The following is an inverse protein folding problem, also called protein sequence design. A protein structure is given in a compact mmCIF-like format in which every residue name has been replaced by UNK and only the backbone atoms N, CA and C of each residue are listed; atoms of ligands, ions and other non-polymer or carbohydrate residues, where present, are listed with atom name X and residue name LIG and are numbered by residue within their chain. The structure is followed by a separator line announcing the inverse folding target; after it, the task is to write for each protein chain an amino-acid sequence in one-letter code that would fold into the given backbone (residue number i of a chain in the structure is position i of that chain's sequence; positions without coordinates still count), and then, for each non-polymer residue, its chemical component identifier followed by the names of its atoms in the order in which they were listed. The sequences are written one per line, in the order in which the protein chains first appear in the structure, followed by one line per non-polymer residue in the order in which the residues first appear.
data_IF_602480428632
#
_entry.id   IF_602480428632
#
_cell.length_a   1.000
_cell.length_b   1.000
_cell.length_c   1.000
_cell.angle_alpha   90.00
_cell.angle_beta   90.00
_cell.angle_gamma   90.00
#
_symmetry.space_group_name_H-M   'P 1'
#
loop_
_entity.id
_entity.type
_entity.pdbx_description
1 polymer ?
#
# COMPACT_ATOMS: atom_id res chain seq x y z
N UNK A 1 4.63 -19.66 -21.59
CA UNK A 1 4.56 -19.19 -20.87
C UNK A 1 4.98 -17.44 -21.52
N UNK A 2 3.62 -16.48 -21.06
CA UNK A 2 3.13 -15.62 -22.24
C UNK A 2 3.51 -14.42 -20.55
N UNK A 3 3.83 -14.59 -19.49
CA UNK A 3 3.78 -13.47 -18.41
C UNK A 3 5.38 -12.48 -18.21
N UNK A 4 5.57 -11.62 -17.83
CA UNK A 4 6.55 -11.11 -17.26
C UNK A 4 7.56 -11.61 -16.43
N UNK A 5 8.53 -12.28 -16.51
CA UNK A 5 9.36 -12.94 -15.70
C UNK A 5 10.30 -11.38 -15.64
N UNK A 6 10.87 -10.68 -16.19
CA UNK A 6 12.28 -9.50 -16.54
C UNK A 6 12.00 -8.71 -14.97
N UNK A 7 13.33 -8.11 -15.53
CA UNK A 7 13.30 -7.29 -13.84
C UNK A 7 12.38 -6.23 -13.66
N UNK A 8 11.68 -6.54 -12.51
CA UNK A 8 10.56 -5.88 -11.53
C UNK A 8 10.76 -4.37 -11.60
N UNK A 9 12.24 -3.99 -11.12
CA UNK A 9 12.48 -3.05 -10.17
C UNK A 9 12.37 -1.59 -11.61
N UNK A 10 12.82 -2.15 -12.90
CA UNK A 10 12.67 -1.62 -13.75
C UNK A 10 11.85 -0.96 -14.33
N UNK A 11 10.68 -1.47 -13.72
CA UNK A 11 9.12 -1.40 -14.75
C UNK A 11 8.59 -0.31 -13.00
N UNK A 12 8.91 -0.50 -11.57
CA UNK A 12 8.33 0.20 -10.73
C UNK A 12 9.52 1.26 -11.18
N UNK A 13 10.71 1.90 -11.57
CA UNK A 13 11.24 2.89 -12.10
C UNK A 13 10.32 3.31 -13.00
N UNK A 14 10.06 3.34 -14.03
CA UNK A 14 9.38 3.45 -14.95
C UNK A 14 7.41 4.38 -14.69
N UNK A 15 6.81 3.22 -13.90
CA UNK A 15 5.51 3.34 -13.53
C UNK A 15 5.52 4.06 -12.53
N UNK A 16 6.27 3.49 -11.14
CA UNK A 16 5.64 3.77 -9.84
C UNK A 16 5.70 2.57 -9.24
N UNK A 17 4.87 2.75 -7.92
CA UNK A 17 4.82 1.67 -6.62
C UNK A 17 4.24 0.82 -7.07
N UNK A 18 4.43 -0.45 -7.23
CA UNK A 18 3.30 -1.40 -7.83
C UNK A 18 2.88 -2.78 -6.83
N UNK A 19 2.36 -2.72 -5.45
CA UNK A 19 2.59 -3.50 -4.43
C UNK A 19 1.79 -4.59 -5.04
N UNK A 20 1.26 -5.64 -5.87
CA UNK A 20 1.02 -6.57 -6.54
C UNK A 20 2.83 -7.38 -7.36
N UNK A 21 3.11 -6.34 -8.00
CA UNK A 21 4.58 -6.73 -8.35
C UNK A 21 5.56 -7.11 -7.86
N UNK A 22 5.93 -6.21 -6.58
CA UNK A 22 7.23 -6.51 -6.04
C UNK A 22 7.19 -5.56 -4.66
N UNK A 23 7.81 -6.01 -3.34
CA UNK A 23 7.81 -5.54 -2.13
C UNK A 23 8.93 -4.56 -2.73
N UNK A 24 9.93 -5.05 -3.28
CA UNK A 24 11.23 -4.36 -3.47
C UNK A 24 11.28 -2.97 -3.55
N UNK A 25 12.25 -1.56 -2.86
CA UNK A 25 12.27 -0.32 -3.23
C UNK A 25 13.42 -0.38 -4.09
N UNK A 26 13.38 0.88 -5.03
CA UNK A 26 14.85 1.31 -5.66
C UNK A 26 15.62 1.66 -5.06
N UNK A 27 15.92 1.56 -4.23
CA UNK A 27 17.05 2.63 -2.72
C UNK A 27 18.13 2.79 -3.78
N UNK A 28 18.97 2.46 -4.55
CA UNK A 28 20.13 2.71 -4.86
C UNK A 28 19.84 3.13 -6.40
N UNK A 29 18.78 3.49 -6.99
CA UNK A 29 18.17 4.59 -8.16
C UNK A 29 17.27 5.54 -7.53
N UNK A 30 18.38 6.44 -6.86
CA UNK A 30 17.41 7.51 -6.55
C UNK A 30 18.10 8.78 -6.35
N UNK A 31 17.89 9.61 -6.51
CA UNK A 31 18.63 10.66 -7.09
C UNK A 31 19.00 11.59 -5.71
N UNK A 32 20.20 11.36 -5.44
CA UNK A 32 21.06 11.82 -3.93
C UNK A 32 21.62 13.39 -3.77
N UNK A 33 21.33 14.40 -4.89
CA UNK A 33 21.60 15.58 -4.86
C UNK A 33 20.63 16.49 -3.78
N UNK A 34 21.18 17.62 -4.17
CA UNK A 34 20.43 18.95 -3.38
C UNK A 34 19.41 19.27 -4.11
N UNK A 35 18.01 19.84 -3.22
CA UNK A 35 16.86 20.50 -3.94
C UNK A 35 15.60 19.62 -3.81
N UNK A 36 14.69 20.12 -4.32
CA UNK A 36 13.56 19.63 -4.81
C UNK A 36 13.40 17.99 -5.43
N UNK A 37 14.48 17.74 -5.69
CA UNK A 37 14.04 15.86 -6.71
C UNK A 37 14.63 15.20 -6.01
N UNK A 38 15.83 15.45 -4.72
CA UNK A 38 16.46 14.63 -3.56
C UNK A 38 15.06 13.47 -3.13
N UNK A 39 15.76 12.23 -3.46
CA UNK A 39 14.68 11.23 -2.86
C UNK A 39 13.44 10.93 -3.85
N UNK A 40 14.25 11.67 -4.88
CA UNK A 40 13.19 10.78 -6.21
C UNK A 40 13.94 9.54 -7.38
N UNK A 41 12.95 8.66 -7.33
CA UNK A 41 13.23 7.49 -8.17
C UNK A 41 13.83 8.10 -9.73
N UNK A 42 14.95 7.47 -10.05
CA UNK A 42 15.48 7.73 -11.51
C UNK A 42 14.73 6.62 -12.38
N UNK A 43 14.66 7.33 -13.26
CA UNK A 43 13.57 6.49 -14.46
C UNK A 43 14.89 5.70 -15.28
N UNK A 44 14.62 4.28 -15.92
CA UNK A 44 15.34 3.48 -16.36
C UNK A 44 16.07 4.25 -17.75
N UNK A 45 16.90 3.71 -18.05
CA UNK A 45 17.72 3.81 -19.55
C UNK A 45 18.45 5.11 -18.86
N UNK A 46 19.54 5.22 -20.10
CA UNK A 46 20.22 6.21 -20.09
C UNK A 46 19.82 7.99 -19.91
N UNK A 47 18.47 8.32 -20.88
CA UNK A 47 18.37 9.82 -20.79
C UNK A 47 17.31 9.79 -19.24
N UNK A 48 17.35 8.74 -18.36
CA UNK A 48 16.72 8.78 -17.13
C UNK A 48 16.78 10.11 -15.76
N UNK A 49 18.19 10.53 -15.92
CA UNK A 49 18.37 11.58 -15.78
C UNK A 49 18.18 12.71 -15.98
N UNK A 50 18.28 12.93 -17.56
CA UNK A 50 17.67 14.27 -18.27
C UNK A 50 16.39 14.55 -17.89
N UNK A 51 15.61 12.90 -18.23
CA UNK A 51 14.15 12.84 -17.69
C UNK A 51 13.36 13.50 -16.31
N UNK A 52 14.56 13.50 -15.73
CA UNK A 52 14.12 14.32 -14.05
C UNK A 52 14.54 15.36 -13.77
N UNK A 53 14.99 16.37 -14.53
CA UNK A 53 15.82 17.24 -14.17
C UNK A 53 15.19 18.30 -15.69
N UNK A 54 14.06 17.68 -16.42
CA UNK A 54 13.05 18.34 -17.13
C UNK A 54 12.29 19.34 -16.00
N UNK A 55 12.25 20.18 -16.16
CA UNK A 55 11.65 21.51 -15.55
C UNK A 55 10.21 21.99 -16.01
N UNK A 56 9.46 21.09 -16.80
CA UNK A 56 8.20 20.46 -17.24
C UNK A 56 8.06 19.09 -16.51
N UNK A 57 7.62 19.02 -15.68
CA UNK A 57 7.44 17.48 -14.73
C UNK A 57 6.56 16.53 -15.89
N UNK A 58 6.76 16.57 -17.39
CA UNK A 58 5.77 15.56 -17.90
C UNK A 58 4.11 16.24 -18.56
N UNK A 59 3.72 17.11 -17.27
CA UNK A 59 2.48 17.41 -17.11
C UNK A 59 2.24 18.63 -18.26
N UNK A 60 2.55 19.22 -19.25
CA UNK A 60 2.13 20.14 -20.13
C UNK A 60 2.47 19.56 -22.05
N UNK A 61 2.42 18.36 -22.18
CA UNK A 61 2.62 17.60 -22.98
C UNK A 61 2.46 16.04 -22.91
N UNK A 62 2.04 15.64 -21.72
CA UNK A 62 1.73 14.06 -21.44
C UNK A 62 0.05 14.22 -22.53
N UNK A 63 0.24 13.98 -23.79
CA UNK A 63 -1.11 13.58 -24.68
C UNK A 63 -1.90 12.43 -23.76
N UNK A 64 -2.81 12.45 -24.28
CA UNK A 64 -3.80 12.07 -23.28
C UNK A 64 -4.10 10.28 -23.49
N UNK A 65 -3.45 9.81 -24.79
CA UNK A 65 -2.72 8.61 -25.00
C UNK A 65 -1.94 7.79 -23.51
N UNK A 66 -1.05 8.52 -23.16
CA UNK A 66 0.31 8.51 -22.86
C UNK A 66 0.09 8.49 -21.16
N UNK A 67 -1.46 9.36 -20.67
CA UNK A 67 -1.65 9.11 -19.65
C UNK A 67 -2.25 7.89 -19.19
N UNK A 68 -3.44 7.28 -20.04
CA UNK A 68 -3.87 6.34 -20.46
C UNK A 68 -3.46 4.91 -20.73
N UNK A 69 -2.34 5.44 -21.57
CA UNK A 69 -1.18 4.24 -21.04
C UNK A 69 -0.55 3.52 -20.41
N UNK A 70 0.10 4.67 -19.59
CA UNK A 70 0.43 4.57 -17.96
C UNK A 70 -0.67 4.03 -17.36
N UNK A 71 -1.81 4.41 -17.17
CA UNK A 71 -2.94 3.93 -15.96
C UNK A 71 -3.43 2.58 -16.72
N UNK A 72 -3.63 1.78 -17.59
CA UNK A 72 -3.42 0.81 -18.40
C UNK A 72 -2.55 -0.11 -17.94
N UNK A 73 -1.07 0.01 -17.90
CA UNK A 73 0.06 -0.70 -17.62
C UNK A 73 0.40 -0.69 -16.23
N UNK A 74 0.33 0.53 -15.45
CA UNK A 74 -0.26 0.38 -13.68
C UNK A 74 -0.57 -0.73 -13.43
N UNK A 75 -2.36 -1.10 -14.24
CA UNK A 75 -3.22 -1.69 -13.71
C UNK A 75 -2.41 -3.31 -14.27
N UNK A 76 -2.11 -3.34 -15.54
CA UNK A 76 -1.54 -4.67 -15.96
C UNK A 76 -0.71 -5.47 -14.94
N UNK A 77 0.90 -4.67 -14.87
CA UNK A 77 1.39 -5.15 -13.94
C UNK A 77 1.17 -5.31 -12.32
N UNK A 78 0.35 -4.56 -11.87
CA UNK A 78 -0.09 -4.53 -10.84
C UNK A 78 -0.59 -5.88 -10.07
N UNK A 79 -1.72 -6.38 -11.11
CA UNK A 79 -2.04 -7.68 -11.05
C UNK A 79 -1.56 -8.52 -12.10
N UNK A 80 -0.14 -8.40 -12.46
CA UNK A 80 0.38 -9.45 -13.27
C UNK A 80 -0.25 -9.82 -14.26
N UNK A 81 -1.21 -9.34 -15.02
CA UNK A 81 -1.58 -9.90 -16.41
C UNK A 81 -0.69 -9.64 -17.35
N UNK A 82 -1.52 -10.31 -18.09
CA UNK A 82 -1.01 -10.61 -20.17
C UNK A 82 -1.90 -9.39 -20.81
N UNK A 83 -1.18 -8.45 -21.80
CA UNK A 83 -1.96 -7.56 -22.11
C UNK A 83 -3.63 -8.15 -22.71
N UNK A 84 -3.37 -9.37 -23.63
CA UNK A 84 -4.00 -10.28 -24.04
C UNK A 84 -5.67 -10.42 -23.02
N UNK A 85 -5.14 -10.88 -21.75
CA UNK A 85 -6.27 -10.83 -20.77
C UNK A 85 -6.46 -9.63 -20.23
N UNK A 86 -6.07 -8.36 -19.95
CA UNK A 86 -6.85 -7.29 -19.57
C UNK A 86 -7.76 -6.72 -20.44
N UNK A 87 -7.34 -6.87 -21.75
CA UNK A 87 -8.25 -6.52 -23.12
C UNK A 87 -9.66 -7.71 -22.63
N UNK A 88 -9.42 -8.94 -22.56
CA UNK A 88 -10.33 -9.78 -22.56
C UNK A 88 -11.31 -9.63 -20.95
N UNK A 89 -10.61 -8.86 -19.99
CA UNK A 89 -11.39 -8.19 -18.87
C UNK A 89 -12.26 -7.54 -19.09
N UNK A 90 -11.97 -6.31 -20.08
CA UNK A 90 -12.47 -4.90 -20.18
C UNK A 90 -13.88 -5.38 -20.83
N UNK A 91 -13.49 -6.33 -22.00
CA UNK A 91 -14.50 -6.75 -22.98
C UNK A 91 -15.39 -7.46 -22.39
N UNK A 92 -15.23 -8.16 -21.42
CA UNK A 92 -16.25 -8.46 -20.16
C UNK A 92 -16.80 -7.39 -19.30
N UNK A 93 -16.34 -6.72 -18.60
CA UNK A 93 -16.58 -5.62 -17.85
C UNK A 93 -17.77 -4.93 -18.60
N UNK A 94 -17.37 -4.49 -19.59
CA UNK A 94 -18.39 -3.90 -20.58
C UNK A 94 -19.71 -4.36 -21.02
N UNK A 95 -19.91 -5.54 -21.06
CA UNK A 95 -20.77 -6.23 -21.24
C UNK A 95 -22.08 -5.97 -19.84
N UNK A 96 -21.21 -5.47 -18.93
CA UNK A 96 -21.98 -5.56 -17.21
C UNK A 96 -23.06 -4.01 -18.20
N UNK A 97 -23.78 -3.98 -16.88
CA UNK A 97 -25.16 -2.88 -16.91
C UNK A 97 -24.01 -1.32 -16.15
N UNK A 98 -23.62 -1.88 -15.02
CA UNK A 98 -22.89 -1.16 -14.25
C UNK A 98 -21.68 -0.68 -14.64
N UNK A 99 -21.28 0.92 -14.16
CA UNK A 99 -20.13 1.49 -14.34
C UNK A 99 -18.70 0.35 -14.69
N UNK A 100 -18.24 0.57 -15.91
CA UNK A 100 -17.03 -0.71 -16.60
C UNK A 100 -15.95 -0.35 -15.72
N UNK A 101 -15.50 0.54 -15.61
CA UNK A 101 -14.43 1.02 -14.76
C UNK A 101 -14.27 -0.16 -13.05
N UNK A 102 -15.37 0.50 -12.31
CA UNK A 102 -15.90 -0.49 -10.91
C UNK A 102 -15.65 -1.85 -11.44
N UNK A 103 -16.67 -2.10 -12.07
CA UNK A 103 -16.76 -4.11 -12.87
C UNK A 103 -15.83 -4.28 -12.71
N UNK A 104 -14.45 -3.85 -14.33
CA UNK A 104 -13.16 -4.42 -14.30
C UNK A 104 -12.42 -4.56 -13.10
N UNK A 105 -12.31 -3.59 -11.97
CA UNK A 105 -11.56 -3.69 -10.82
C UNK A 105 -12.21 -4.97 -9.77
N UNK A 106 -13.73 -4.94 -9.83
CA UNK A 106 -14.22 -6.26 -9.64
C UNK A 106 -14.03 -7.33 -9.91
N UNK A 107 -13.85 -7.89 -11.03
CA UNK A 107 -13.47 -8.86 -11.75
C UNK A 107 -11.64 -9.24 -11.94
N UNK A 108 -11.17 -7.98 -11.36
CA UNK A 108 -9.70 -8.15 -11.07
C UNK A 108 -9.26 -8.44 -9.88
N UNK A 109 -10.22 -8.16 -8.89
CA UNK A 109 -9.98 -8.70 -7.13
C UNK A 109 -10.55 -9.87 -6.54
N UNK A 110 -11.54 -10.42 -7.85
CA UNK A 110 -11.62 -11.87 -7.56
C UNK A 110 -11.66 -13.00 -8.02
N UNK A 111 -10.02 -12.57 -8.83
CA UNK A 111 -8.95 -13.85 -9.09
C UNK A 111 -8.51 -14.10 -8.21
N UNK A 112 -8.10 -15.63 -8.08
CA UNK A 112 -7.63 -16.25 -7.66
C UNK A 112 -6.50 -15.74 -6.41
N UNK A 113 -5.33 -15.74 -7.64
CA UNK A 113 -4.28 -15.63 -7.28
C UNK A 113 -4.10 -13.51 -6.53
N UNK A 114 -5.03 -12.84 -6.75
CA UNK A 114 -5.18 -11.83 -5.83
C UNK A 114 -5.21 -11.98 -4.41
N UNK A 115 -6.53 -12.72 -4.37
CA UNK A 115 -7.27 -13.06 -2.97
C UNK A 115 -6.70 -13.45 -1.84
N UNK A 116 -5.31 -14.50 -2.99
CA UNK A 116 -4.32 -15.10 -1.80
C UNK A 116 -3.47 -13.88 -1.27
N UNK A 117 -3.53 -13.17 -2.21
CA UNK A 117 -2.36 -12.08 -1.73
C UNK A 117 -3.22 -10.95 -0.83
N UNK A 118 -4.55 -10.65 -1.00
CA UNK A 118 -5.28 -9.76 -0.20
C UNK A 118 -5.41 -10.72 1.07
N UNK A 119 -5.12 -11.71 1.56
CA UNK A 119 -5.80 -12.22 2.38
C UNK A 119 -4.22 -12.26 2.84
N UNK A 120 -3.03 -11.89 2.61
CA UNK A 120 -1.47 -11.62 3.08
C UNK A 120 -1.23 -13.05 3.25
N UNK A 121 -1.67 -14.43 2.99
CA UNK A 121 -0.56 -15.73 2.85
C UNK A 121 0.43 -15.47 1.85
N UNK A 122 0.37 -14.69 0.78
CA UNK A 122 1.58 -14.66 0.15
C UNK A 122 2.03 -12.85 0.38
N UNK A 123 3.22 -12.34 -0.97
CA UNK A 123 3.91 -11.22 -0.47
C UNK A 123 3.78 -10.76 -1.39
N UNK A 124 3.51 -11.41 -2.73
CA UNK A 124 2.90 -10.24 -4.01
C UNK A 124 2.17 -11.35 -4.63
N UNK A 125 1.30 -10.75 -5.86
CA UNK A 125 0.91 -11.39 -6.52
C UNK A 125 1.17 -12.78 -7.65
N UNK A 126 2.48 -11.88 -7.75
CA UNK A 126 3.34 -13.55 -8.40
C UNK A 126 3.59 -14.45 -7.67
N UNK A 127 4.58 -14.01 -6.10
CA UNK A 127 4.47 -15.36 -5.09
C UNK A 127 2.71 -16.36 -5.13
N UNK A 128 1.87 -15.03 -5.03
CA UNK A 128 0.40 -15.63 -4.48
C UNK A 128 0.07 -16.52 -5.74
N UNK A 129 0.26 -16.44 -7.23
CA UNK A 129 0.03 -16.77 -7.93
C UNK A 129 0.93 -18.09 -8.34
N UNK A 130 2.21 -18.38 -7.85
CA UNK A 130 3.24 -19.67 -7.69
C UNK A 130 2.95 -20.45 -6.43
N UNK A 131 2.06 -19.68 -5.65
CA UNK A 131 1.42 -20.83 -4.56
C UNK A 131 0.14 -21.25 -4.83
N UNK A 132 -0.32 -21.15 -6.09
CA UNK A 132 -1.75 -21.39 -6.28
C UNK A 132 -1.20 -22.68 -7.72
N UNK A 133 -0.31 -21.90 -8.53
CA UNK A 133 0.03 -23.28 -9.15
C UNK A 133 0.73 -24.22 -8.79
N UNK A 134 1.43 -24.15 -7.81
CA UNK A 134 2.04 -25.53 -7.27
C UNK A 134 1.12 -26.21 -6.49
N UNK A 135 -0.53 -25.74 -6.13
CA UNK A 135 -1.02 -26.39 -5.23
C UNK A 135 -1.19 -26.57 -3.84
N UNK A 136 -0.90 -25.14 -3.39
CA UNK A 136 -0.71 -25.19 -2.08
C UNK A 136 -2.12 -24.36 -1.69
N UNK A 137 -3.05 -23.95 -2.42
CA UNK A 137 -4.39 -23.53 -2.60
C UNK A 137 -5.48 -24.58 -2.57
N UNK A 138 -6.58 -24.46 -1.96
CA UNK A 138 -7.84 -24.67 -1.86
C UNK A 138 -8.93 -24.21 -1.80
N UNK A 139 -10.08 -24.05 -2.67
CA UNK A 139 -11.09 -23.44 -2.63
C UNK A 139 -12.31 -24.28 -2.41
N UNK A 140 -13.05 -24.37 -1.13
CA UNK A 140 -14.24 -25.37 -1.03
C UNK A 140 -14.25 -26.59 -1.22
N UNK A 141 -12.40 -26.66 0.08
CA UNK A 141 -11.57 -27.87 -0.02
C UNK A 141 -11.15 -28.61 -1.31
N UNK A 142 -11.47 -28.28 -2.23
CA UNK A 142 -11.08 -29.13 -3.38
C UNK A 142 -8.92 -28.07 -4.02
N UNK A 143 -8.51 -29.06 -4.68
CA UNK A 143 -7.35 -28.15 -5.31
C UNK A 143 -7.59 -27.33 -6.25
N UNK A 144 -7.20 -26.15 -6.52
CA UNK A 144 -7.32 -24.80 -7.62
C UNK A 144 -5.93 -24.99 -7.89
N UNK A 145 -5.29 -25.14 -9.12
CA UNK A 145 -4.04 -24.92 -9.39
C UNK A 145 -4.09 -23.49 -10.22
N UNK A 146 -5.20 -23.42 -10.67
CA UNK A 146 -5.34 -21.99 -11.94
C UNK A 146 -5.82 -20.64 -10.66
N UNK A 147 -4.70 -19.80 -11.36
CA UNK A 147 -4.36 -18.16 -10.97
C UNK A 147 -5.53 -17.68 -11.09
N UNK A 148 -6.18 -17.82 -12.74
CA UNK A 148 -7.44 -16.57 -13.17
C UNK A 148 -8.56 -17.52 -12.74
N UNK A 149 -8.74 -18.72 -11.61
CA UNK A 149 -10.21 -18.71 -10.90
C UNK A 149 -10.92 -17.52 -10.58
N UNK A 150 -12.08 -17.84 -10.74
CA UNK A 150 -12.82 -16.50 -10.83
C UNK A 150 -13.47 -16.88 -9.12
N UNK A 151 -13.25 -16.73 -8.04
CA UNK A 151 -14.00 -17.01 -6.57
C UNK A 151 -15.37 -16.05 -7.03
N UNK A 152 -15.97 -16.86 -6.48
CA UNK A 152 -17.35 -16.36 -6.20
C UNK A 152 -17.44 -15.67 -4.35
N UNK A 153 -18.60 -15.15 -4.05
CA UNK A 153 -18.68 -14.42 -3.21
C UNK A 153 -19.34 -15.91 -2.37
N UNK A 154 -18.97 -15.71 -1.38
CA UNK A 154 -19.17 -17.62 -0.52
C UNK A 154 -18.21 -18.51 -0.18
N UNK A 155 -17.08 -18.18 -1.22
CA UNK A 155 -15.97 -18.99 -1.34
C UNK A 155 -15.07 -19.11 -0.18
N UNK A 156 -14.73 -20.86 0.31
CA UNK A 156 -14.06 -20.73 1.87
C UNK A 156 -12.48 -21.25 0.66
N UNK A 157 -11.73 -20.13 0.85
CA UNK A 157 -10.31 -20.06 0.57
C UNK A 157 -9.29 -21.17 1.51
N UNK A 158 -8.81 -22.02 1.96
CA UNK A 158 -7.54 -22.79 2.49
C UNK A 158 -6.61 -23.33 1.87
N UNK A 159 -5.86 -23.52 2.90
CA UNK A 159 -4.24 -23.87 2.55
C UNK A 159 -4.29 -25.98 2.59
N UNK A 160 -3.38 -26.09 1.66
CA UNK A 160 -3.02 -27.44 1.57
C UNK A 160 -2.57 -27.90 2.81
N UNK A 161 -3.17 -28.75 3.18
CA UNK A 161 -2.37 -29.00 4.53
C UNK A 161 -1.39 -30.45 4.32
N UNK A 162 -0.21 -29.54 3.60
CA UNK A 162 1.22 -29.94 3.69
C UNK A 162 2.19 -29.16 4.54
N UNK A 163 2.70 -29.67 5.58
CA UNK A 163 3.81 -28.98 6.59
C UNK A 163 4.41 -27.90 5.55
N UNK A 164 5.56 -27.87 4.07
CA UNK A 164 5.51 -27.04 3.43
C UNK A 164 4.98 -26.01 2.96
N UNK A 165 3.14 -26.08 2.58
CA UNK A 165 2.72 -25.22 2.48
C UNK A 165 2.37 -24.01 3.76
N UNK A 166 2.17 -25.04 5.11
CA UNK A 166 1.66 -24.25 5.96
C UNK A 166 2.95 -23.68 6.55
N UNK A 167 4.14 -23.82 6.21
CA UNK A 167 5.63 -23.50 6.99
C UNK A 167 5.06 -22.17 5.97
N UNK A 168 5.18 -22.13 4.47
CA UNK A 168 5.47 -20.86 3.41
C UNK A 168 4.38 -19.53 3.84
N UNK A 169 3.29 -20.04 4.22
CA UNK A 169 2.01 -19.48 4.21
C UNK A 169 1.72 -18.25 5.75
N UNK A 170 2.19 -19.44 6.70
CA UNK A 170 2.12 -18.97 8.27
C UNK A 170 3.75 -18.00 8.27
N UNK A 171 4.55 -18.27 7.71
CA UNK A 171 6.12 -17.17 7.55
C UNK A 171 5.50 -15.68 7.03
N UNK A 172 4.61 -16.05 6.40
CA UNK A 172 4.36 -14.71 5.60
C UNK A 172 3.05 -13.96 6.08
N UNK A 173 2.08 -14.35 6.85
CA UNK A 173 1.13 -14.19 8.09
C UNK A 173 1.74 -13.78 8.97
N UNK A 174 3.07 -13.96 9.42
CA UNK A 174 4.02 -13.96 10.79
C UNK A 174 4.52 -12.33 10.57
N UNK A 175 5.15 -12.12 9.36
CA UNK A 175 5.58 -10.69 8.84
C UNK A 175 4.65 -9.95 8.49
N UNK A 176 3.66 -10.05 8.25
CA UNK A 176 2.43 -9.09 8.10
C UNK A 176 2.01 -8.76 9.32
N UNK A 177 1.53 -9.70 10.15
CA UNK A 177 1.79 -9.28 12.05
C UNK A 177 2.57 -8.98 12.49
N UNK A 178 3.84 -8.86 12.20
CA UNK A 178 4.91 -7.83 13.00
C UNK A 178 4.52 -6.79 12.12
N UNK A 179 4.21 -6.53 10.67
CA UNK A 179 4.56 -5.33 10.71
C UNK A 179 3.23 -4.14 11.26
N UNK A 180 2.00 -4.97 11.44
CA UNK A 180 0.85 -4.57 11.66
C UNK A 180 0.49 -4.02 13.48
N UNK A 181 1.49 -4.60 14.25
CA UNK A 181 2.09 -4.47 15.63
C UNK A 181 2.92 -3.21 15.70
N UNK A 182 3.85 -3.34 14.60
CA UNK A 182 4.83 -2.40 14.75
C UNK A 182 3.79 -1.03 14.40
N UNK A 183 3.07 -0.85 13.15
CA UNK A 183 2.36 0.38 13.07
C UNK A 183 1.14 0.49 14.34
N UNK A 184 0.66 -0.23 14.78
CA UNK A 184 -0.10 -0.12 16.04
C UNK A 184 0.32 0.35 16.89
N UNK A 185 1.67 -0.07 17.64
CA UNK A 185 2.67 0.65 18.34
C UNK A 185 2.95 2.53 18.20
N UNK A 186 3.15 2.46 16.68
CA UNK A 186 3.47 4.09 16.23
C UNK A 186 2.27 4.70 16.40
N UNK A 187 1.08 3.99 16.22
CA UNK A 187 0.06 4.56 16.18
C UNK A 187 0.13 5.40 17.94
N UNK A 188 -0.10 4.84 18.64
CA UNK A 188 -0.31 4.58 20.42
C UNK A 188 0.47 6.02 20.66
N UNK A 189 1.34 5.90 19.73
CA UNK A 189 2.77 6.88 19.87
C UNK A 189 2.15 8.59 19.42
N UNK A 190 1.22 8.66 18.51
CA UNK A 190 0.60 9.53 17.87
C UNK A 190 0.04 10.55 19.24
N UNK A 191 -0.15 12.03 18.47
CA UNK A 191 -0.19 13.34 19.65
C UNK A 191 -2.40 12.92 19.85
N UNK A 192 -2.47 13.08 18.82
CA UNK A 192 -4.29 12.25 18.74
C UNK A 192 -4.54 11.43 19.54
N UNK A 193 -3.58 10.24 19.61
CA UNK A 193 -4.25 9.31 20.39
C UNK A 193 -3.80 9.33 21.72
N UNK A 194 -2.54 9.98 22.12
CA UNK A 194 -2.31 10.58 23.07
C UNK A 194 -3.65 11.15 23.81
N UNK A 195 -3.71 12.20 23.39
CA UNK A 195 -4.77 13.40 23.99
C UNK A 195 -6.31 12.27 24.33
N UNK A 196 -6.49 11.42 23.49
CA UNK A 196 -7.81 10.43 23.45
C UNK A 196 -7.51 9.94 24.62
N UNK A 197 -6.45 8.99 24.77
CA UNK A 197 -5.92 7.98 25.91
C UNK A 197 -6.00 8.91 27.07
N UNK A 198 -5.57 9.68 27.44
CA UNK A 198 -5.69 11.15 28.49
C UNK A 198 -6.90 11.59 28.94
N UNK A 199 -8.19 11.15 28.07
CA UNK A 199 -8.95 11.76 28.44
C UNK A 199 -9.16 13.63 28.51
N UNK A 200 -8.10 14.14 27.99
CA UNK A 200 -8.07 15.81 27.35
C UNK A 200 -9.48 15.63 26.41
N UNK A 201 -9.45 15.14 25.61
CA UNK A 201 -10.51 14.97 24.13
C UNK A 201 -11.40 14.03 24.43
N UNK A 202 -12.65 13.91 24.31
CA UNK A 202 -13.44 12.60 24.61
C UNK A 202 -13.90 11.92 23.08
N UNK A 203 -12.83 12.60 22.00
CA UNK A 203 -13.29 11.92 20.88
C UNK A 203 -12.05 12.55 19.94
N UNK A 204 -11.25 10.88 18.85
CA UNK A 204 -9.96 11.25 18.05
C UNK A 204 -10.39 12.56 17.28
N UNK A 205 -11.75 12.93 16.83
CA UNK A 205 -12.20 14.03 15.51
C UNK A 205 -11.78 15.24 16.44
N UNK A 206 -12.14 15.13 17.92
CA UNK A 206 -11.82 16.81 18.59
C UNK A 206 -9.86 16.29 18.97
N UNK A 207 -9.91 15.96 18.84
CA UNK A 207 -8.16 16.00 19.35
C UNK A 207 -7.40 16.39 17.56
N UNK A 208 -8.41 15.82 16.49
CA UNK A 208 -8.00 16.58 15.31
C UNK A 208 -7.88 17.71 15.02
N UNK A 209 -9.25 18.09 15.57
CA UNK A 209 -9.42 19.56 15.43
C UNK A 209 -8.17 20.94 16.21
N UNK A 210 -8.52 20.31 17.61
CA UNK A 210 -7.09 20.99 18.26
C UNK A 210 -5.93 21.55 17.56
N UNK A 211 -5.52 20.39 16.75
CA UNK A 211 -3.93 20.00 16.16
C UNK A 211 -4.20 20.69 14.56
N UNK A 212 -5.37 20.56 14.21
CA UNK A 212 -5.98 22.05 12.98
C UNK A 212 -5.44 23.40 12.98
N UNK A 213 -6.26 23.70 14.50
CA UNK A 213 -6.06 24.85 14.98
C UNK A 213 -5.16 25.50 15.69
N UNK A 214 -4.04 24.84 15.94
CA UNK A 214 -2.75 25.09 16.26
C UNK A 214 -2.91 25.45 18.02
N UNK A 215 -3.74 24.92 18.68
CA UNK A 215 -4.01 24.71 19.73
C UNK A 215 -3.19 23.93 20.85
N UNK A 216 -2.44 23.32 20.07
CA UNK A 216 -1.57 22.20 20.44
C UNK A 216 0.05 22.80 20.61
N UNK A 217 0.50 22.55 21.84
CA UNK A 217 2.16 22.85 21.24
C UNK A 217 2.74 21.73 21.91
N UNK A 218 3.59 21.13 21.29
CA UNK A 218 5.07 20.22 21.94
C UNK A 218 6.21 21.05 22.40
N UNK A 219 7.13 20.50 23.54
CA UNK A 219 8.16 21.61 23.62
C UNK A 219 8.30 22.72 23.29
N UNK A 220 6.74 23.78 23.21
CA UNK A 220 6.75 24.98 23.03
C UNK A 220 6.60 25.31 21.56
N UNK A 221 6.35 24.35 20.83
CA UNK A 221 6.74 24.05 19.45
C UNK A 221 5.19 23.76 19.09
N UNK A 222 4.54 24.71 18.10
CA UNK A 222 3.01 24.42 17.50
C UNK A 222 3.30 23.49 16.85
N UNK A 223 2.24 22.48 16.58
CA UNK A 223 2.08 21.04 15.70
C UNK A 223 1.13 21.50 14.98
N UNK A 224 0.92 21.19 13.99
CA UNK A 224 -0.16 21.18 12.81
C UNK A 224 -0.30 19.94 12.43
N UNK A 225 0.63 18.44 12.49
CA UNK A 225 0.67 17.61 11.98
C UNK A 225 0.10 16.48 12.64
N UNK A 226 -1.57 16.10 12.34
CA UNK A 226 -1.92 15.17 13.21
C UNK A 226 -0.96 13.42 13.73
N UNK A 227 -0.13 13.35 12.93
CA UNK A 227 0.36 11.82 12.88
C UNK A 227 2.02 12.35 13.15
N UNK A 228 1.93 12.98 13.75
CA UNK A 228 3.12 14.00 14.95
C UNK A 228 3.49 12.45 16.16
N UNK A 229 5.03 11.81 16.34
CA UNK A 229 5.03 11.06 17.10
C UNK A 229 5.71 11.58 18.21
N UNK A 230 5.19 11.60 19.75
CA UNK A 230 5.90 12.02 20.52
C UNK A 230 7.18 11.50 21.17
N UNK A 231 7.88 12.08 21.60
CA UNK A 231 8.84 11.00 22.07
C UNK A 231 8.56 11.08 23.76
N UNK A 232 8.77 10.17 24.87
CA UNK A 232 8.99 9.82 26.02
C UNK A 232 9.11 10.85 26.96
N UNK A 233 10.17 12.01 26.63
CA UNK A 233 9.98 13.48 27.29
C UNK A 233 9.31 14.60 26.89
N UNK A 234 8.61 14.42 25.76
CA UNK A 234 7.94 15.58 25.46
C UNK A 234 6.93 16.42 26.65
N UNK A 235 6.97 17.63 26.25
CA UNK A 235 5.48 18.43 27.09
C UNK A 235 4.12 18.99 26.21
N UNK A 236 3.43 18.61 26.30
CA UNK A 236 2.27 18.73 25.33
C UNK A 236 1.56 19.49 26.15
N UNK A 237 1.20 21.22 25.38
CA UNK A 237 0.54 21.98 26.06
C UNK A 237 -0.66 22.28 25.01
N UNK A 238 -1.79 22.20 25.57
CA UNK A 238 -2.91 22.31 25.32
C UNK A 238 -3.99 23.61 25.74
N UNK A 239 -4.35 24.23 24.79
CA UNK A 239 -5.13 25.45 24.90
C UNK A 239 -6.74 24.95 25.02
N UNK A 240 -7.49 24.82 25.73
CA UNK A 240 -8.58 24.43 25.48
C UNK A 240 -9.40 25.50 26.02
N UNK A 241 -10.86 25.78 25.77
CA UNK A 241 -11.69 26.75 26.05
C UNK A 241 -11.68 27.00 27.84
N UNK A 242 -11.65 25.52 28.35
CA UNK A 242 -11.67 25.89 29.89
C UNK A 242 -10.63 26.28 30.62
N UNK A 243 -9.25 26.49 29.59
CA UNK A 243 -8.33 26.77 30.24
C UNK A 243 -7.08 26.17 29.61
N UNK A 244 -5.51 26.55 30.01
CA UNK A 244 -4.26 25.99 29.28
C UNK A 244 -3.74 24.44 30.14
N UNK A 245 -3.70 23.75 29.48
CA UNK A 245 -3.43 22.06 30.64
C UNK A 245 -1.72 22.08 29.97
N UNK A 246 -1.42 21.71 30.42
CA UNK A 246 0.11 21.07 30.48
C UNK A 246 0.56 19.71 31.03
N UNK A 247 1.25 18.70 29.79
CA UNK A 247 1.35 17.28 30.52
C UNK A 247 2.36 16.83 30.09
N UNK A 248 3.17 16.70 30.76
CA UNK A 248 4.33 16.25 30.76
C UNK A 248 4.24 14.33 30.13
N UNK A 249 4.86 14.33 29.20
CA UNK A 249 5.03 12.65 29.08
C UNK A 249 5.89 11.94 29.95
N UNK A 250 5.82 11.06 30.71
CA UNK A 250 6.63 10.04 31.07
C UNK A 250 7.03 8.51 30.58
N UNK A 251 7.84 7.49 30.77
CA UNK A 251 8.06 6.65 30.36
C UNK A 251 6.82 5.43 30.52
N UNK A 252 6.09 5.95 32.02
CA UNK A 252 5.10 5.08 32.07
C UNK A 252 3.70 5.01 31.07
N UNK A 253 3.35 6.05 30.68
CA UNK A 253 2.64 6.20 29.76
C UNK A 253 2.89 5.82 28.27
N UNK A 254 4.17 5.53 28.30
CA UNK A 254 4.41 5.28 26.56
C UNK A 254 4.42 3.37 26.46
#
# INVERSE_FOLDING_TARGET
MARYIGPKLRIIRRIGKLRGLTRKKPFRRVFRGRGALKGKVIPPGQHGLVKLFKTRPYDSSESDYLIRLKVKQRLRFNYGLSERQLVTYVKKAKKFKEATGQVLLQLLEMRLDNIVFRLNMAPTIVAARQLVSHGHIRVNNKKVNIPSYMCQPKDVISVAMKQQSLKLVNKNLQEYYKRMRFDKKRLEKTIAFILFKLKVVNNMAGALQLISEGNLKINNKRILKPNYICNPKDTITVTTKQGMRTIKLTESLY
#
